data_IF_379156062968
#
_entry.id   IF_379156062968
#
_cell.length_a   1.000
_cell.length_b   1.000
_cell.length_c   1.000
_cell.angle_alpha   90.00
_cell.angle_beta   90.00
_cell.angle_gamma   90.00
#
_symmetry.space_group_name_H-M   'P 1'
#
loop_
_entity.id
_entity.type
_entity.pdbx_description
1 polymer ?
#
# COMPACT_ATOMS: atom_id res chain seq x y z
N UNK A 1 -23.59 -5.63 8.07
CA UNK A 1 -21.90 -5.47 7.67
C UNK A 1 -21.65 -3.86 8.34
N UNK A 2 -20.87 -3.69 9.07
CA UNK A 2 -20.05 -2.52 9.86
C UNK A 2 -19.20 -2.12 8.59
N UNK A 3 -19.47 -0.97 8.04
CA UNK A 3 -18.02 -0.02 7.08
C UNK A 3 -16.94 -0.17 7.67
N UNK A 4 -15.70 0.38 6.87
CA UNK A 4 -14.42 0.62 8.20
C UNK A 4 -14.27 1.97 7.87
N UNK A 5 -15.17 3.27 7.20
CA UNK A 5 -15.66 4.52 7.38
C UNK A 5 -16.69 4.75 7.71
N UNK A 6 -17.24 6.17 8.45
CA UNK A 6 -18.82 6.66 8.51
C UNK A 6 -19.18 6.98 7.24
N UNK A 7 -20.68 6.42 7.44
CA UNK A 7 -21.79 7.07 6.15
C UNK A 7 -21.75 8.02 5.85
N UNK A 8 -20.83 8.48 4.28
CA UNK A 8 -20.60 9.80 3.56
C UNK A 8 -19.27 9.93 3.92
N UNK A 9 -18.72 9.69 4.42
CA UNK A 9 -16.86 9.81 3.87
C UNK A 9 -16.24 8.95 3.58
N UNK A 10 -15.77 9.00 2.07
CA UNK A 10 -15.07 8.46 1.25
C UNK A 10 -13.76 9.22 1.67
N UNK A 11 -12.46 8.28 2.20
CA UNK A 11 -11.40 8.39 2.13
C UNK A 11 -10.61 7.85 1.10
N UNK A 12 -10.33 8.81 -0.09
CA UNK A 12 -9.35 8.31 -0.66
C UNK A 12 -8.10 7.52 -0.33
N UNK A 13 -7.15 7.89 0.60
CA UNK A 13 -5.58 7.20 1.57
C UNK A 13 -6.14 7.55 2.65
N UNK A 14 -5.20 6.76 3.38
CA UNK A 14 -5.05 6.63 4.67
C UNK A 14 -4.78 7.85 5.47
N UNK A 15 -4.93 8.07 6.37
CA UNK A 15 -4.48 9.56 6.78
C UNK A 15 -2.73 9.09 7.55
N UNK A 16 -2.24 10.05 7.43
CA UNK A 16 -0.64 9.58 7.94
C UNK A 16 -0.15 9.42 9.30
N UNK A 17 -1.59 9.82 10.30
CA UNK A 17 -1.47 9.74 11.99
C UNK A 17 -1.75 8.30 12.21
N UNK A 18 -2.73 7.35 11.18
CA UNK A 18 -3.07 6.08 10.96
C UNK A 18 -1.92 5.00 10.47
N UNK A 19 -0.63 5.37 10.03
CA UNK A 19 -0.01 4.37 9.16
C UNK A 19 0.54 3.66 9.87
N UNK A 20 0.84 3.89 11.31
CA UNK A 20 1.02 2.60 12.45
C UNK A 20 0.00 1.48 12.80
N UNK A 21 -0.92 2.01 11.76
CA UNK A 21 -1.94 0.86 12.31
C UNK A 21 -3.22 1.05 11.44
N UNK A 22 -3.00 0.44 10.83
CA UNK A 22 -3.90 1.18 9.06
C UNK A 22 -4.62 -0.44 9.15
N UNK A 23 -5.98 -0.32 9.39
CA UNK A 23 -7.13 -1.47 9.19
C UNK A 23 -7.95 -1.38 7.55
N UNK A 24 -7.72 -2.22 6.71
CA UNK A 24 -8.35 -2.36 5.45
C UNK A 24 -8.97 -3.64 5.38
N UNK A 25 -9.99 -4.00 4.14
CA UNK A 25 -10.27 -5.29 4.43
C UNK A 25 -9.05 -5.65 3.05
N UNK A 26 -8.81 -7.01 2.93
CA UNK A 26 -7.96 -7.61 1.84
C UNK A 26 -8.82 -7.63 0.80
N UNK A 27 -8.19 -7.02 0.04
CA UNK A 27 -8.62 -7.46 -1.75
C UNK A 27 -8.54 -8.42 -2.60
N UNK A 28 -8.18 -9.61 -2.07
CA UNK A 28 -8.56 -10.48 -2.45
C UNK A 28 -9.62 -11.62 -1.83
N UNK A 29 -9.67 -11.04 -0.53
CA UNK A 29 -11.39 -11.69 0.33
C UNK A 29 -12.34 -11.97 -0.45
N UNK A 30 -12.44 -11.04 -1.28
CA UNK A 30 -13.88 -10.89 -2.03
C UNK A 30 -15.45 -10.84 -1.05
N UNK A 31 -15.96 -11.34 -1.19
CA UNK A 31 -17.34 -11.98 -0.43
C UNK A 31 -17.01 -11.79 1.24
N UNK A 32 -15.84 -12.42 1.67
CA UNK A 32 -15.36 -12.95 3.00
C UNK A 32 -14.85 -11.65 3.77
N UNK A 33 -14.37 -10.33 2.94
CA UNK A 33 -14.60 -9.04 3.38
C UNK A 33 -13.02 -9.13 4.58
N UNK A 34 -11.74 -9.69 4.86
CA UNK A 34 -11.72 -10.15 5.50
C UNK A 34 -10.28 -9.07 6.06
N UNK A 35 -10.74 -8.90 7.48
CA UNK A 35 -10.00 -7.48 7.72
C UNK A 35 -8.30 -7.47 8.31
N UNK A 36 -7.04 -6.53 7.29
CA UNK A 36 -6.04 -6.89 7.86
C UNK A 36 -5.71 -5.78 8.48
N UNK A 37 -4.67 -5.46 9.50
CA UNK A 37 -4.22 -4.26 9.78
C UNK A 37 -2.57 -4.20 9.71
N UNK A 38 -2.11 -3.02 8.62
CA UNK A 38 -1.25 -2.86 8.22
C UNK A 38 -0.07 -1.80 9.01
N UNK A 39 0.92 -2.09 8.55
CA UNK A 39 2.00 -0.73 9.25
C UNK A 39 2.12 -0.08 7.54
N UNK A 40 1.85 1.57 7.51
CA UNK A 40 2.26 1.56 6.21
C UNK A 40 3.45 2.38 6.48
N UNK A 41 4.67 2.57 5.27
CA UNK A 41 6.11 2.69 5.06
C UNK A 41 5.73 3.77 3.99
N UNK A 42 6.26 5.39 3.63
CA UNK A 42 6.33 5.80 2.95
C UNK A 42 7.85 5.10 1.84
N UNK A 43 8.06 4.88 0.87
CA UNK A 43 9.32 4.28 0.32
C UNK A 43 9.21 5.36 -1.12
N UNK A 44 10.42 5.33 -2.27
CA UNK A 44 10.46 5.59 -3.45
C UNK A 44 10.13 4.42 -4.43
N UNK A 45 9.81 4.61 -5.68
CA UNK A 45 9.88 4.18 -7.18
C UNK A 45 10.75 4.07 -7.64
N UNK A 46 11.84 3.09 -7.62
CA UNK A 46 13.30 2.71 -8.35
C UNK A 46 13.18 2.07 -9.48
N UNK A 47 12.01 2.25 -10.36
CA UNK A 47 11.58 1.43 -11.67
C UNK A 47 12.25 2.62 -12.74
N UNK A 48 12.42 3.67 -12.96
CA UNK A 48 12.50 4.60 -13.95
C UNK A 48 13.16 6.23 -13.13
N UNK A 49 14.02 6.93 -13.57
CA UNK A 49 14.36 8.44 -13.05
C UNK A 49 13.38 9.09 -12.43
N UNK A 50 12.03 8.94 -12.63
CA UNK A 50 10.66 9.39 -12.46
C UNK A 50 10.42 9.76 -11.13
N UNK A 51 10.97 8.87 -10.22
CA UNK A 51 11.07 8.56 -8.76
C UNK A 51 9.69 8.88 -7.73
N UNK A 52 8.92 8.30 -8.44
CA UNK A 52 7.30 8.57 -7.67
C UNK A 52 7.40 7.96 -6.35
N UNK A 53 6.79 8.76 -5.17
CA UNK A 53 6.45 8.00 -4.03
C UNK A 53 6.14 7.02 -4.14
N UNK A 54 6.00 5.88 -3.30
CA UNK A 54 4.93 4.89 -2.82
C UNK A 54 4.83 4.71 -1.36
N UNK A 55 3.82 3.66 -1.34
CA UNK A 55 2.87 3.42 -0.06
C UNK A 55 3.29 2.01 0.12
N UNK A 56 4.28 1.72 1.11
CA UNK A 56 4.20 0.64 1.14
C UNK A 56 3.19 -0.51 2.25
N UNK A 57 2.57 -1.26 2.28
CA UNK A 57 1.59 -1.89 3.19
C UNK A 57 1.94 -3.13 3.43
N UNK A 58 2.68 -3.16 4.78
CA UNK A 58 3.31 -4.32 5.12
C UNK A 58 2.23 -4.92 6.51
N UNK A 59 2.15 -6.23 6.41
CA UNK A 59 1.26 -7.20 7.10
C UNK A 59 1.78 -6.96 8.41
N UNK A 60 1.07 -6.62 9.57
CA UNK A 60 1.98 -7.12 10.68
C UNK A 60 2.14 -7.76 11.21
N UNK A 61 0.72 -9.11 10.94
CA UNK A 61 1.13 -10.51 10.84
C UNK A 61 2.55 -11.14 10.88
N UNK A 62 2.63 -11.25 9.00
CA UNK A 62 3.60 -11.64 8.43
C UNK A 62 4.86 -11.04 8.65
N UNK A 63 5.25 -9.67 9.03
CA UNK A 63 6.08 -8.58 8.37
C UNK A 63 6.40 -8.72 7.33
N UNK A 64 5.73 -8.89 5.84
CA UNK A 64 6.24 -8.81 5.19
C UNK A 64 4.97 -7.58 4.06
N UNK A 65 5.75 -7.00 3.10
CA UNK A 65 5.21 -6.41 2.15
C UNK A 65 4.02 -7.11 1.68
N UNK A 66 3.16 -6.70 1.31
CA UNK A 66 1.74 -7.25 0.41
C UNK A 66 1.37 -6.23 -0.34
N UNK A 67 1.47 -5.02 -0.61
CA UNK A 67 1.19 -4.64 -2.01
C UNK A 67 2.16 -2.94 -1.70
N UNK A 68 1.79 -2.31 -2.86
CA UNK A 68 2.72 -0.98 -2.45
C UNK A 68 1.18 -0.31 -3.67
N UNK A 69 1.22 1.22 -3.12
CA UNK A 69 0.15 2.32 -3.89
C UNK A 69 0.88 3.26 -3.61
N UNK A 70 0.53 4.30 -4.29
CA UNK A 70 0.77 5.75 -4.78
C UNK A 70 0.92 6.53 -3.44
N UNK A 71 2.14 7.78 -2.83
CA UNK A 71 1.44 8.50 -1.89
C UNK A 71 1.39 9.43 -2.28
N UNK A 72 -0.24 10.05 -1.80
CA UNK A 72 -0.81 11.23 -2.03
C UNK A 72 0.22 12.10 -1.38
N UNK A 73 0.88 12.03 -0.78
CA UNK A 73 1.75 13.27 0.07
C UNK A 73 2.87 14.02 -0.32
N UNK A 74 3.76 12.21 -1.63
CA UNK A 74 5.22 12.85 -2.54
C UNK A 74 4.45 13.82 -3.04
N UNK A 75 5.72 15.21 -3.74
CA UNK A 75 5.40 16.46 -4.27
C UNK A 75 5.16 16.29 -5.64
N UNK A 76 5.85 15.11 -6.21
CA UNK A 76 5.67 14.76 -7.65
C UNK A 76 4.70 14.19 -8.24
N UNK A 77 4.67 12.88 -7.71
CA UNK A 77 3.62 12.26 -8.29
C UNK A 77 2.28 12.18 -7.77
N UNK A 78 1.79 13.07 -6.23
CA UNK A 78 0.80 13.49 -5.71
C UNK A 78 -0.16 11.77 -5.59
N UNK A 79 0.33 10.45 -5.58
CA UNK A 79 -0.48 9.66 -5.57
C UNK A 79 -0.88 8.23 -7.03
N UNK A 80 -0.45 9.41 -7.82
CA UNK A 80 -0.48 8.84 -8.84
C UNK A 80 0.44 7.90 -9.00
N UNK A 81 0.48 6.15 -9.97
CA UNK A 81 1.58 5.56 -9.92
C UNK A 81 1.02 4.55 -11.68
N UNK A 82 2.08 4.09 -12.25
CA UNK A 82 2.41 3.81 -13.50
C UNK A 82 2.43 2.37 -13.08
N UNK A 83 1.61 1.35 -14.16
CA UNK A 83 1.87 -0.02 -13.52
C UNK A 83 3.24 -0.94 -13.21
N UNK A 84 4.36 0.05 -13.66
CA UNK A 84 5.53 -0.14 -12.62
C UNK A 84 5.63 -0.12 -11.05
N UNK A 85 4.89 1.05 -10.44
CA UNK A 85 5.10 1.27 -9.38
C UNK A 85 4.46 0.11 -8.37
N UNK A 86 3.24 -0.62 -8.21
CA UNK A 86 2.56 -1.42 -7.36
C UNK A 86 3.44 -2.70 -8.17
N UNK A 87 4.17 -3.15 -9.24
CA UNK A 87 4.66 -4.28 -9.62
C UNK A 87 6.25 -4.13 -9.22
N UNK A 88 6.42 -3.48 -8.28
CA UNK A 88 7.74 -3.25 -7.64
C UNK A 88 7.85 -4.59 -6.57
N UNK A 89 6.47 -4.97 -6.19
CA UNK A 89 6.66 -6.47 -5.27
C UNK A 89 6.99 -7.45 -5.85
N UNK A 90 6.92 -7.73 -7.34
CA UNK A 90 7.80 -8.78 -7.96
C UNK A 90 8.89 -9.05 -7.73
N UNK A 91 9.60 -7.85 -7.26
CA UNK A 91 11.66 -7.45 -7.60
C UNK A 91 11.48 -8.10 -6.23
N UNK A 92 10.46 -7.84 -4.84
CA UNK A 92 11.16 -8.10 -3.65
C UNK A 92 11.22 -9.37 -3.35
N UNK A 93 9.93 -10.37 -4.42
CA UNK A 93 9.50 -11.70 -4.10
C UNK A 93 10.33 -12.31 -5.17
N UNK A 94 11.08 -11.98 -6.06
CA UNK A 94 11.96 -12.43 -7.19
C UNK A 94 12.68 -13.84 -6.43
N UNK A 95 12.40 -14.99 -6.86
CA UNK A 95 13.21 -16.61 -6.54
C UNK A 95 14.44 -16.18 -6.90
N UNK A 96 14.95 -15.61 -7.97
CA UNK A 96 16.56 -15.49 -8.46
C UNK A 96 17.78 -14.36 -7.69
N UNK A 97 17.06 -13.54 -6.82
CA UNK A 97 17.11 -12.47 -5.90
C UNK A 97 18.78 -12.83 -5.32
N UNK A 98 19.61 -12.46 -5.62
CA UNK A 98 21.00 -13.04 -4.40
C UNK A 98 20.93 -12.44 -3.52
N UNK A 99 21.23 -13.15 -2.39
CA UNK A 99 21.24 -13.21 -0.92
C UNK A 99 22.34 -12.68 -0.33
#
# INVERSE_FOLDING_TARGET
MPRLTEPGKLSSYPPPEKWDGWVEYEAKSGFRREKKEYMIVPTNCFNCEAGCGLLSYIDKETMEVRKFEGNPYHPGSRGRNCAKGPATINQIKDPDRIL
#
